data_IF_557960796642
#
_entry.id   IF_557960796642
#
_cell.length_a   1.000
_cell.length_b   1.000
_cell.length_c   1.000
_cell.angle_alpha   90.00
_cell.angle_beta   90.00
_cell.angle_gamma   90.00
#
_symmetry.space_group_name_H-M   'P 1'
#
loop_
_entity.id
_entity.type
_entity.pdbx_description
1 polymer ?
#
# COMPACT_ATOMS: atom_id res chain seq x y z
N UNK A 1 -15.20 27.58 8.53
CA UNK A 1 -12.94 27.01 8.06
C UNK A 1 -12.72 26.85 7.15
N UNK A 2 -11.44 27.14 6.88
CA UNK A 2 -11.48 26.77 5.52
C UNK A 2 -10.76 25.19 4.78
N UNK A 3 -10.44 24.54 5.80
CA UNK A 3 -10.07 22.73 6.31
C UNK A 3 -11.44 21.92 6.75
N UNK A 4 -11.66 20.87 5.98
CA UNK A 4 -12.86 20.18 6.13
C UNK A 4 -12.02 18.64 6.89
N UNK A 5 -11.22 18.23 6.78
CA UNK A 5 -10.34 17.25 7.24
C UNK A 5 -8.97 17.51 7.60
N UNK A 6 -8.37 16.39 8.52
CA UNK A 6 -7.24 16.40 9.15
C UNK A 6 -5.99 16.78 7.82
N UNK A 7 -6.36 15.65 6.79
CA UNK A 7 -6.03 15.68 5.36
C UNK A 7 -5.23 17.10 5.17
N UNK A 8 -6.77 17.43 5.01
CA UNK A 8 -6.64 19.26 4.01
C UNK A 8 -5.70 19.76 4.98
N UNK A 9 -5.42 19.63 6.26
CA UNK A 9 -4.83 20.41 7.18
C UNK A 9 -2.96 20.00 7.00
N UNK A 10 -2.84 18.88 6.69
CA UNK A 10 -1.50 18.65 5.78
C UNK A 10 -1.35 19.67 4.59
N UNK A 11 -2.44 19.17 4.04
CA UNK A 11 -1.70 19.58 2.23
C UNK A 11 -1.54 21.30 2.34
N UNK A 12 -2.33 21.83 3.22
CA UNK A 12 -1.91 23.06 3.44
C UNK A 12 -0.96 23.62 4.01
N UNK A 13 -0.61 22.89 5.12
CA UNK A 13 0.69 23.00 5.77
C UNK A 13 1.93 22.92 4.97
N UNK A 14 1.71 21.23 4.23
CA UNK A 14 2.75 21.01 3.53
C UNK A 14 2.93 21.65 1.91
N UNK A 15 2.12 22.67 1.69
CA UNK A 15 2.12 23.85 0.54
C UNK A 15 2.84 25.16 1.17
N UNK A 16 2.10 25.88 2.26
CA UNK A 16 3.16 26.13 3.46
C UNK A 16 4.45 26.12 3.20
N UNK A 17 4.81 24.97 3.87
CA UNK A 17 6.00 24.73 3.67
C UNK A 17 6.47 24.40 2.24
N UNK A 18 6.26 23.79 0.75
CA UNK A 18 6.69 23.80 -0.08
C UNK A 18 7.37 25.43 -0.56
N UNK A 19 7.50 26.52 0.00
CA UNK A 19 8.23 27.47 0.08
C UNK A 19 9.57 27.26 0.71
N UNK A 20 9.57 26.04 1.62
CA UNK A 20 10.60 25.70 2.63
C UNK A 20 11.36 24.18 2.29
N UNK A 21 10.79 23.36 0.98
CA UNK A 21 10.56 22.53 0.16
C UNK A 21 12.89 22.52 0.17
N UNK A 22 13.43 23.29 -0.23
CA UNK A 22 15.09 22.99 -0.65
C UNK A 22 15.56 23.10 0.60
N UNK A 23 15.04 23.59 2.13
CA UNK A 23 15.78 23.76 3.09
C UNK A 23 15.79 22.21 4.09
N UNK A 24 14.22 21.52 4.35
CA UNK A 24 14.48 20.75 4.65
C UNK A 24 13.47 19.56 4.34
N UNK A 25 14.52 18.61 3.51
CA UNK A 25 13.65 17.24 2.62
C UNK A 25 13.16 16.03 3.63
N UNK A 26 13.67 16.24 4.97
CA UNK A 26 13.16 15.24 5.73
C UNK A 26 11.83 15.53 6.48
N UNK A 27 11.57 17.21 6.84
CA UNK A 27 10.40 17.59 6.76
C UNK A 27 9.02 17.38 5.95
N UNK A 28 9.15 17.80 4.64
CA UNK A 28 8.65 17.50 4.05
C UNK A 28 8.26 15.94 3.18
N UNK A 29 9.42 15.11 3.61
CA UNK A 29 8.98 13.60 3.79
C UNK A 29 8.38 13.02 4.78
N UNK A 30 7.98 14.15 5.82
CA UNK A 30 7.47 13.72 6.98
C UNK A 30 5.87 14.11 6.98
N UNK A 31 5.61 14.98 6.54
CA UNK A 31 4.55 15.54 5.77
C UNK A 31 3.74 14.88 5.29
N UNK A 32 4.47 14.61 4.09
CA UNK A 32 3.45 13.62 3.38
C UNK A 32 3.44 12.93 3.24
N UNK A 33 4.29 11.39 4.03
CA UNK A 33 3.97 10.49 5.00
C UNK A 33 2.69 10.68 5.66
N UNK A 34 2.77 11.58 6.56
CA UNK A 34 1.69 12.16 7.25
C UNK A 34 0.23 11.89 6.56
N UNK A 35 0.37 12.74 5.83
CA UNK A 35 -0.77 12.37 4.91
C UNK A 35 -1.62 11.50 4.67
N UNK A 36 -0.41 10.41 3.73
CA UNK A 36 -0.93 9.22 3.83
C UNK A 36 -1.13 8.19 4.99
N UNK A 37 -1.13 8.52 5.95
CA UNK A 37 -1.11 7.56 7.46
C UNK A 37 -2.27 8.42 7.82
N UNK A 38 -2.87 9.75 7.97
CA UNK A 38 -4.19 9.97 8.19
C UNK A 38 -5.56 9.77 6.67
N UNK A 39 -4.71 9.27 5.72
CA UNK A 39 -5.70 9.03 4.52
C UNK A 39 -6.29 7.25 4.65
N UNK A 40 -5.75 6.81 5.28
CA UNK A 40 -5.33 5.03 5.60
C UNK A 40 -6.75 5.65 7.36
N UNK A 41 -5.97 6.06 7.86
CA UNK A 41 -6.97 5.99 9.36
C UNK A 41 -8.83 6.29 8.76
N UNK A 42 -8.80 6.87 7.51
CA UNK A 42 -10.19 7.74 7.23
C UNK A 42 -10.88 6.57 6.20
N UNK A 43 -10.16 5.30 5.88
CA UNK A 43 -10.51 4.04 5.21
C UNK A 43 -10.32 4.73 3.50
N UNK A 44 -9.75 6.02 3.21
CA UNK A 44 -8.91 6.06 2.02
C UNK A 44 -7.82 5.73 1.35
N UNK A 45 -8.29 4.08 1.39
CA UNK A 45 -7.05 3.54 1.03
C UNK A 45 -6.08 3.97 -0.71
N UNK A 46 -7.12 4.35 -1.38
CA UNK A 46 -6.19 4.42 -2.92
C UNK A 46 -5.28 6.11 -2.68
N UNK A 47 -6.24 6.92 -1.84
CA UNK A 47 -5.50 8.27 -1.73
C UNK A 47 -4.22 8.05 -0.88
N UNK A 48 -4.47 7.41 -0.20
CA UNK A 48 -3.67 6.91 0.73
C UNK A 48 -1.90 6.39 0.07
N UNK A 49 -2.61 5.36 -1.02
CA UNK A 49 -1.71 4.77 -1.76
C UNK A 49 -0.61 6.02 -2.98
N UNK A 50 -1.38 6.90 -3.31
CA UNK A 50 -1.17 7.55 -4.34
C UNK A 50 0.01 8.92 -3.58
N UNK A 51 -0.86 9.25 -2.23
CA UNK A 51 0.28 9.85 -1.02
C UNK A 51 1.59 9.29 -1.17
N UNK A 52 1.21 8.08 -0.53
CA UNK A 52 3.01 7.35 -0.28
C UNK A 52 3.72 7.01 -1.76
N UNK A 53 3.17 6.90 -3.12
CA UNK A 53 3.79 6.91 -3.94
C UNK A 53 4.39 8.31 -4.23
N UNK A 54 3.82 9.07 -4.15
CA UNK A 54 4.55 10.66 -4.27
C UNK A 54 5.53 10.76 -3.44
N UNK A 55 5.59 10.34 -2.06
CA UNK A 55 6.81 10.35 -1.20
C UNK A 55 7.79 9.26 -2.16
N UNK A 56 7.51 8.04 -2.80
CA UNK A 56 8.80 6.82 -2.98
C UNK A 56 9.47 7.91 -4.34
N UNK A 57 8.43 8.61 -5.44
CA UNK A 57 9.07 8.76 -6.50
C UNK A 57 10.06 10.13 -6.11
N UNK A 58 9.88 10.89 -5.28
CA UNK A 58 10.44 12.20 -4.44
C UNK A 58 11.47 11.96 -3.69
N UNK A 59 11.51 10.65 -3.00
CA UNK A 59 12.67 10.03 -2.08
C UNK A 59 13.14 8.95 -1.86
N UNK A 60 12.75 8.23 -2.69
CA UNK A 60 13.70 6.57 -2.36
C UNK A 60 14.80 6.53 -2.75
N UNK A 61 15.59 7.54 -3.88
CA UNK A 61 16.89 7.50 -4.47
C UNK A 61 17.59 8.07 -3.39
N UNK A 62 16.95 8.80 -2.51
CA UNK A 62 18.52 9.61 -1.27
C UNK A 62 18.19 9.35 0.02
N UNK A 63 16.70 8.52 0.76
CA UNK A 63 16.45 7.91 1.73
C UNK A 63 15.91 5.90 1.81
N UNK A 64 16.60 5.46 2.39
CA UNK A 64 15.79 4.57 2.47
C UNK A 64 14.26 4.40 3.31
N UNK A 65 13.30 3.79 2.49
CA UNK A 65 12.29 3.47 2.08
C UNK A 65 11.61 2.66 1.82
N UNK A 66 12.19 1.52 2.22
CA UNK A 66 11.88 -0.21 2.07
C UNK A 66 10.44 -0.79 2.73
N UNK A 67 10.09 0.45 4.53
CA UNK A 67 8.97 0.21 5.19
C UNK A 67 7.98 0.65 4.63
N UNK A 68 8.12 1.84 4.22
CA UNK A 68 7.32 2.42 3.17
C UNK A 68 6.51 1.75 1.93
N UNK A 69 7.66 1.54 1.07
CA UNK A 69 7.48 0.39 0.43
C UNK A 69 6.65 -0.85 -0.22
N UNK A 70 6.98 -1.31 0.92
CA UNK A 70 6.35 -2.35 1.63
C UNK A 70 4.85 -2.04 2.21
N UNK A 71 4.49 -0.99 2.91
CA UNK A 71 3.14 -0.93 3.54
C UNK A 71 2.40 -0.29 2.20
N UNK A 72 2.62 0.36 1.12
CA UNK A 72 2.20 0.76 -0.16
C UNK A 72 1.90 -0.61 -0.90
N UNK A 73 2.60 -2.09 -1.11
CA UNK A 73 2.27 -3.11 -1.26
C UNK A 73 1.13 -4.12 -0.51
N UNK A 74 1.38 -3.71 0.97
CA UNK A 74 0.52 -4.24 1.80
C UNK A 74 -0.89 -3.73 1.56
N UNK A 75 -1.02 -2.35 1.18
CA UNK A 75 -2.52 -1.84 1.06
C UNK A 75 -3.05 -2.50 -0.33
N UNK A 76 -2.45 -2.29 -1.07
CA UNK A 76 -2.89 -2.96 -2.75
C UNK A 76 -3.24 -4.40 -1.94
N UNK A 77 -2.34 -5.23 -1.89
CA UNK A 77 -3.03 -6.66 -1.27
C UNK A 77 -3.83 -7.12 -0.53
N UNK A 78 -4.20 -6.19 0.33
CA UNK A 78 -5.50 -5.92 1.52
C UNK A 78 -6.46 -6.16 0.49
N UNK A 79 -6.41 -5.24 -0.67
CA UNK A 79 -7.42 -4.89 -1.47
C UNK A 79 -8.24 -6.09 -2.62
N UNK A 80 -6.87 -6.88 -2.51
CA UNK A 80 -7.38 -8.06 -3.70
C UNK A 80 -6.34 -8.14 -4.37
N UNK A 81 -5.56 -6.69 -4.56
CA UNK A 81 -4.74 -6.44 -5.70
C UNK A 81 -3.02 -7.04 -5.68
N UNK A 82 -3.00 -8.15 -6.14
CA UNK A 82 -1.91 -8.93 -5.38
C UNK A 82 -0.88 -8.37 -7.04
N UNK A 83 -1.17 -8.66 -7.73
CA UNK A 83 -0.34 -7.98 -8.69
C UNK A 83 0.28 -6.73 -8.40
N UNK A 84 -0.63 -6.00 -8.15
CA UNK A 84 0.01 -4.49 -7.82
C UNK A 84 0.72 -4.62 -6.44
N UNK A 85 0.68 -5.14 -5.76
CA UNK A 85 1.44 -5.44 -4.21
C UNK A 85 2.79 -5.83 -4.99
N UNK A 86 2.80 -7.25 -5.64
CA UNK A 86 4.10 -7.62 -6.14
C UNK A 86 4.65 -6.84 -7.45
N UNK A 87 4.35 -6.06 -7.92
CA UNK A 87 5.17 -4.90 -8.70
C UNK A 87 5.42 -4.16 -7.42
N UNK A 88 4.64 -2.91 -6.75
CA UNK A 88 5.22 -2.45 -5.33
C UNK A 88 6.45 -2.99 -5.23
N UNK A 89 6.55 -4.06 -4.52
CA UNK A 89 7.68 -5.14 -3.86
C UNK A 89 8.92 -5.25 -4.74
N UNK A 90 8.68 -5.98 -5.78
CA UNK A 90 9.87 -5.87 -6.54
C UNK A 90 10.88 -4.91 -6.67
N UNK A 91 10.17 -3.48 -6.34
CA UNK A 91 11.56 -1.91 -6.05
C UNK A 91 11.85 -2.29 -5.16
N UNK A 92 11.60 -3.35 -3.87
CA UNK A 92 12.53 -3.11 -2.24
C UNK A 92 14.04 -3.46 -2.75
N UNK A 93 14.91 -2.61 -1.81
CA UNK A 93 16.48 -2.68 -2.33
C UNK A 93 17.00 -3.63 -1.78
N UNK A 94 18.41 -4.08 -1.80
CA UNK A 94 18.39 -5.13 -1.30
C UNK A 94 19.10 -5.35 0.08
N UNK A 95 19.46 -3.95 0.68
CA UNK A 95 18.99 -3.81 2.22
C UNK A 95 17.59 -3.95 2.76
N UNK A 96 16.87 -4.28 1.91
CA UNK A 96 15.38 -4.00 2.90
C UNK A 96 15.33 -6.09 2.72
N UNK A 97 16.15 -5.94 3.32
CA UNK A 97 16.31 -7.96 3.52
C UNK A 97 14.70 -8.66 4.29
N UNK A 98 14.43 -7.66 5.37
CA UNK A 98 13.01 -8.18 6.52
C UNK A 98 11.68 -7.89 5.61
N UNK A 99 11.92 -7.07 4.47
CA UNK A 99 10.55 -6.51 3.89
C UNK A 99 10.67 -7.32 2.69
N UNK A 100 11.06 -7.74 2.25
CA UNK A 100 11.41 -8.60 1.12
C UNK A 100 10.99 -10.11 1.65
N UNK A 101 11.39 -10.57 2.68
CA UNK A 101 10.91 -12.26 3.23
C UNK A 101 9.14 -11.69 3.63
N UNK A 102 8.70 -10.73 3.92
CA UNK A 102 7.31 -10.77 4.36
C UNK A 102 6.70 -10.55 3.16
N UNK A 103 6.78 -9.88 1.96
CA UNK A 103 6.30 -9.60 1.06
C UNK A 103 6.47 -10.74 0.04
N UNK A 104 7.33 -11.98 -0.09
CA UNK A 104 7.66 -13.00 -0.31
C UNK A 104 6.61 -14.16 -0.22
N UNK A 105 6.46 -13.78 1.40
CA UNK A 105 5.35 -14.71 2.46
C UNK A 105 3.86 -14.68 1.84
N UNK A 106 3.64 -13.39 1.77
CA UNK A 106 2.14 -12.89 1.56
C UNK A 106 2.08 -13.14 0.08
N UNK A 107 3.00 -13.23 -1.04
CA UNK A 107 2.93 -13.69 -2.08
C UNK A 107 2.61 -15.16 -2.61
N UNK A 108 3.87 -15.65 -1.60
CA UNK A 108 3.34 -17.77 -1.65
C UNK A 108 1.93 -17.95 -1.23
N UNK A 109 1.62 -17.09 0.27
CA UNK A 109 -0.16 -17.61 0.74
C UNK A 109 -0.95 -17.49 -0.45
N UNK A 110 -0.53 -16.24 -1.13
CA UNK A 110 -1.50 -15.85 -2.35
C UNK A 110 -2.05 -16.65 -3.18
N UNK A 111 -0.55 -17.11 -3.68
CA UNK A 111 -0.50 -18.33 -4.45
C UNK A 111 -1.55 -19.51 -4.54
N UNK A 112 -1.15 -19.94 -3.08
CA UNK A 112 -1.33 -21.27 -2.73
C UNK A 112 -2.76 -21.60 -2.65
N UNK A 113 -3.64 -20.14 -1.73
CA UNK A 113 -5.04 -19.78 -1.79
C UNK A 113 -5.29 -19.86 -3.13
N UNK A 114 -5.21 -18.89 -4.21
CA UNK A 114 -5.76 -19.60 -5.63
C UNK A 114 -5.24 -20.77 -6.34
N UNK A 115 -4.20 -22.03 -5.56
CA UNK A 115 -4.13 -23.21 -6.30
C UNK A 115 -5.41 -23.95 -5.50
N UNK A 116 -5.53 -24.02 -4.66
CA UNK A 116 -6.54 -24.93 -3.44
C UNK A 116 -7.83 -24.00 -4.31
N UNK A 117 -8.18 -23.00 -4.37
CA UNK A 117 -9.49 -22.61 -4.26
C UNK A 117 -9.68 -23.21 -6.50
N UNK A 118 -8.70 -23.00 -6.98
CA UNK A 118 -8.90 -24.19 -8.43
C UNK A 118 -9.11 -26.03 -8.34
N UNK A 119 -8.52 -26.34 -7.51
CA UNK A 119 -8.18 -27.60 -6.84
C UNK A 119 -9.70 -27.80 -6.13
N UNK A 120 -10.15 -27.05 -5.18
CA UNK A 120 -11.82 -27.21 -4.48
C UNK A 120 -12.51 -27.28 -5.90
N UNK A 121 -12.88 -26.01 -6.54
CA UNK A 121 -13.61 -26.23 -7.73
C UNK A 121 -13.72 -27.37 -8.57
N UNK A 122 -12.62 -28.27 -8.84
CA UNK A 122 -12.69 -28.62 -10.12
C UNK A 122 -13.11 -30.28 -9.45
N UNK A 123 -13.58 -30.23 -7.69
CA UNK A 123 -14.66 -31.53 -7.13
C UNK A 123 -15.94 -31.43 -7.36
N UNK A 124 -16.06 -32.11 -8.24
CA UNK A 124 -18.23 -31.97 -8.61
C UNK A 124 -19.12 -31.93 -7.39
N UNK A 125 -18.56 -32.50 -6.43
CA UNK A 125 -19.22 -32.45 -5.58
C UNK A 125 -19.29 -31.01 -4.19
N UNK A 126 -17.68 -30.30 -4.88
CA UNK A 126 -17.48 -29.29 -3.79
C UNK A 126 -18.38 -27.92 -4.28
N UNK A 127 -18.14 -28.21 -6.17
CA UNK A 127 -19.14 -26.66 -7.10
C UNK A 127 -20.13 -26.36 -6.73
N UNK A 128 -21.24 -27.87 -6.15
CA UNK A 128 -22.39 -27.41 -6.20
C UNK A 128 -23.20 -27.11 -4.44
N UNK A 129 -21.57 -27.06 -3.31
CA UNK A 129 -21.87 -26.27 -2.44
C UNK A 129 -21.73 -24.34 -2.80
N UNK A 130 -20.26 -24.08 -3.08
CA UNK A 130 -20.01 -22.66 -3.46
C UNK A 130 -21.45 -22.63 -4.70
N UNK A 131 -21.99 -23.00 -5.48
CA UNK A 131 -22.86 -22.66 -6.30
C UNK A 131 -24.51 -21.85 -5.51
N UNK A 132 -24.66 -22.71 -4.02
CA UNK A 132 -25.60 -22.53 -3.18
C UNK A 132 -25.43 -21.24 -2.29
N UNK A 133 -24.08 -21.10 -1.80
CA UNK A 133 -23.86 -20.00 -1.01
C UNK A 133 -23.68 -18.46 -2.04
N UNK A 134 -23.78 -18.66 -2.83
CA UNK A 134 -23.52 -17.13 -3.82
C UNK A 134 -24.47 -17.15 -4.58
N UNK A 135 -25.94 -17.52 -4.03
CA UNK A 135 -27.35 -17.05 -4.45
C UNK A 135 -28.15 -16.74 -3.35
N UNK A 136 -27.65 -16.46 -2.04
CA UNK A 136 -28.00 -15.72 -0.97
C UNK A 136 -27.68 -14.37 -1.03
#
# INVERSE_FOLDING_TARGET
>A
GAYKTAADYVDHAAESLAQVQEQDPELDLRMRRLKGDILVQQGQEMAAVEAYLGVLDSYESKMPLGSLRFKVGDLLYARGDVKGAETIWQGLADNDSLYKTLAQEKLTRAKWQDEYQRYVDRIPAASSINAREKSQ
#
